data_IF_269965774062
#
_entry.id   IF_269965774062
#
_cell.length_a   1.000
_cell.length_b   1.000
_cell.length_c   1.000
_cell.angle_alpha   90.00
_cell.angle_beta   90.00
_cell.angle_gamma   90.00
#
_symmetry.space_group_name_H-M   'P 1'
#
loop_
_entity.id
_entity.type
_entity.pdbx_description
1 polymer ?
#
# COMPACT_ATOMS: atom_id res chain seq x y z
N UNK A 1 19.88 10.43 17.03
CA UNK A 1 18.66 9.83 17.75
C UNK A 1 19.09 8.05 18.68
N UNK A 2 18.66 7.65 19.23
CA UNK A 2 18.88 6.40 19.47
C UNK A 2 17.69 5.83 19.12
N UNK A 3 17.75 4.83 18.01
CA UNK A 3 17.11 3.63 17.34
C UNK A 3 15.90 3.47 18.34
N UNK A 4 14.74 3.74 17.78
CA UNK A 4 13.24 2.73 18.86
C UNK A 4 13.57 1.27 18.77
N UNK A 5 13.02 0.59 19.90
CA UNK A 5 12.99 -1.12 19.80
C UNK A 5 12.18 -1.80 18.60
N UNK A 6 11.34 -0.43 18.03
CA UNK A 6 10.21 -1.17 16.97
C UNK A 6 11.24 -0.86 16.07
N UNK A 7 12.11 0.48 15.95
CA UNK A 7 12.45 0.22 14.32
C UNK A 7 13.85 -0.54 14.05
N UNK A 8 14.21 -1.10 15.82
CA UNK A 8 15.31 -2.36 15.46
C UNK A 8 14.90 -3.63 15.36
N UNK A 9 13.38 -4.17 15.66
CA UNK A 9 13.19 -4.84 15.49
C UNK A 9 12.37 -5.06 14.07
N UNK A 10 12.00 -3.90 13.40
CA UNK A 10 11.44 -3.83 11.91
C UNK A 10 12.95 -4.35 10.81
N UNK A 11 13.95 -3.51 11.51
CA UNK A 11 15.01 -3.49 10.85
C UNK A 11 15.69 -5.21 10.88
N UNK A 12 15.33 -5.68 11.48
CA UNK A 12 15.96 -7.20 11.86
C UNK A 12 14.90 -8.27 10.75
N UNK A 13 13.48 -7.95 10.58
CA UNK A 13 13.03 -8.25 10.01
C UNK A 13 13.11 -8.11 8.18
N UNK A 14 13.46 -7.05 8.12
CA UNK A 14 13.85 -6.36 6.83
C UNK A 14 14.93 -7.23 5.99
N UNK A 15 16.34 -7.30 7.12
CA UNK A 15 17.28 -7.73 6.75
C UNK A 15 16.92 -9.58 7.01
N UNK A 16 16.10 -10.38 8.02
CA UNK A 16 16.01 -11.76 7.32
C UNK A 16 15.11 -12.05 6.48
N UNK A 17 14.11 -11.27 5.77
CA UNK A 17 13.74 -11.27 4.37
C UNK A 17 14.71 -11.25 3.50
N UNK A 18 15.28 -10.44 3.21
CA UNK A 18 16.44 -9.95 2.43
C UNK A 18 17.56 -11.30 1.99
N UNK A 19 17.86 -11.71 3.65
CA UNK A 19 19.37 -13.11 3.72
C UNK A 19 17.90 -14.44 3.36
N UNK A 20 17.23 -14.33 3.71
CA UNK A 20 16.28 -15.61 3.41
C UNK A 20 15.84 -15.36 1.70
N UNK A 21 15.82 -14.57 0.88
CA UNK A 21 15.93 -14.84 -0.60
C UNK A 21 17.32 -14.58 -1.29
N UNK A 22 18.38 -14.70 -0.79
CA UNK A 22 19.72 -14.93 -1.23
C UNK A 22 20.53 -13.86 -1.50
N UNK A 23 19.66 -11.81 -1.03
CA UNK A 23 19.96 -10.99 -1.09
C UNK A 23 21.50 -10.85 -0.43
N UNK A 24 21.84 -11.66 0.17
CA UNK A 24 23.20 -11.81 1.58
C UNK A 24 24.81 -11.19 0.78
N UNK A 25 24.45 -10.96 -0.43
CA UNK A 25 25.58 -10.52 -0.85
C UNK A 25 25.21 -8.44 -0.49
N UNK A 26 24.28 -7.93 -0.87
CA UNK A 26 23.78 -7.33 -0.53
C UNK A 26 23.83 -6.15 0.48
N UNK A 27 23.76 -7.40 2.05
CA UNK A 27 23.80 -7.22 3.04
C UNK A 27 24.96 -7.26 3.45
N UNK A 28 25.62 -8.16 3.37
CA UNK A 28 27.21 -7.98 3.67
C UNK A 28 27.99 -7.21 3.28
N UNK A 29 27.83 -6.29 2.04
CA UNK A 29 28.78 -5.37 1.15
C UNK A 29 28.52 -3.89 1.48
N UNK A 30 27.13 -3.82 2.31
CA UNK A 30 26.54 -1.86 2.48
C UNK A 30 25.33 -2.44 3.46
N UNK A 31 25.41 -2.97 4.11
CA UNK A 31 23.98 -3.01 4.84
C UNK A 31 24.90 -3.01 6.31
N UNK A 32 25.75 -4.59 6.37
CA UNK A 32 26.33 -4.70 8.10
C UNK A 32 27.03 -4.15 8.68
N UNK A 33 27.77 -3.00 8.29
CA UNK A 33 28.75 -2.12 8.54
C UNK A 33 27.87 -0.49 8.84
N UNK A 34 26.84 -0.31 8.17
CA UNK A 34 26.01 1.13 8.53
C UNK A 34 24.72 1.04 9.67
N UNK A 35 24.21 -0.72 9.41
CA UNK A 35 23.16 -0.56 10.02
C UNK A 35 22.66 -1.76 11.44
N UNK A 36 24.49 -2.28 11.41
CA UNK A 36 24.11 -3.29 12.89
C UNK A 36 25.41 -2.00 13.79
N UNK A 37 24.64 -2.41 14.72
CA UNK A 37 25.26 -1.76 16.17
C UNK A 37 26.66 -2.62 16.51
N UNK A 38 27.51 -1.87 16.85
CA UNK A 38 28.76 -2.44 17.31
C UNK A 38 28.48 -3.55 18.51
N UNK A 39 29.02 -4.56 18.43
CA UNK A 39 28.58 -5.77 19.48
C UNK A 39 27.49 -6.47 19.49
N UNK A 40 26.81 -6.48 18.38
CA UNK A 40 25.25 -7.40 18.03
C UNK A 40 25.67 -8.11 17.38
N UNK A 41 25.70 -9.77 17.78
CA UNK A 41 25.83 -10.53 16.27
C UNK A 41 24.66 -10.59 15.46
N UNK A 42 24.39 -10.54 14.75
CA UNK A 42 23.16 -10.86 13.32
C UNK A 42 23.59 -12.27 13.87
N UNK A 43 21.85 -12.73 14.38
CA UNK A 43 21.91 -14.02 13.62
C UNK A 43 21.57 -14.88 12.17
N UNK A 44 22.65 -15.54 12.12
CA UNK A 44 22.35 -15.41 10.36
C UNK A 44 21.15 -16.91 10.21
N UNK A 45 20.84 -16.64 9.36
CA UNK A 45 19.27 -17.64 9.04
C UNK A 45 19.97 -19.13 9.05
N UNK A 46 19.33 -19.83 9.56
CA UNK A 46 19.40 -21.21 8.90
C UNK A 46 20.10 -21.69 7.98
N UNK A 47 20.90 -22.88 7.69
CA UNK A 47 21.59 -23.29 6.31
C UNK A 47 20.03 -23.64 5.64
N UNK A 48 19.24 -24.03 6.23
CA UNK A 48 17.73 -24.64 5.48
C UNK A 48 17.04 -23.65 5.21
N UNK A 49 17.10 -22.32 5.78
CA UNK A 49 16.14 -21.74 5.58
C UNK A 49 16.56 -20.48 4.68
N UNK A 50 17.44 -20.30 4.17
CA UNK A 50 19.05 -19.83 2.87
C UNK A 50 18.68 -20.48 1.54
N UNK A 51 18.27 -21.73 1.42
CA UNK A 51 18.08 -22.52 -0.06
C UNK A 51 16.59 -22.80 -0.68
N UNK A 52 15.35 -22.75 0.16
CA UNK A 52 14.23 -22.55 -0.05
C UNK A 52 13.83 -22.02 -0.84
N UNK A 53 14.12 -20.91 -1.68
CA UNK A 53 14.30 -20.23 -2.71
C UNK A 53 15.20 -20.21 -4.05
N UNK A 54 16.29 -20.79 -3.55
CA UNK A 54 16.88 -20.88 -5.21
C UNK A 54 16.76 -21.25 -6.40
N UNK A 55 15.52 -21.97 -6.40
CA UNK A 55 15.13 -22.30 -7.58
C UNK A 55 14.24 -20.95 -8.57
N UNK A 56 14.23 -19.82 -7.65
CA UNK A 56 13.40 -18.50 -8.32
C UNK A 56 14.72 -17.69 -9.23
N UNK A 57 13.60 -17.05 -10.20
CA UNK A 57 14.54 -15.65 -11.02
C UNK A 57 14.59 -14.79 -10.52
N UNK A 58 15.54 -13.97 -10.08
CA UNK A 58 15.98 -12.88 -9.38
C UNK A 58 14.41 -11.65 -9.28
N UNK A 59 14.02 -11.64 -10.76
CA UNK A 59 12.76 -10.83 -10.41
C UNK A 59 11.50 -11.61 -9.25
N UNK A 60 11.11 -12.70 -9.68
CA UNK A 60 10.19 -13.34 -8.47
C UNK A 60 10.94 -13.25 -7.14
N UNK A 61 12.31 -13.62 -6.92
CA UNK A 61 12.97 -13.04 -5.33
C UNK A 61 12.66 -11.71 -5.18
N UNK A 62 12.72 -10.94 -5.75
CA UNK A 62 12.08 -9.54 -5.80
C UNK A 62 10.97 -9.46 -5.11
N UNK A 63 10.36 -9.94 -5.87
CA UNK A 63 8.68 -9.95 -5.61
C UNK A 63 8.35 -10.32 -4.21
N UNK A 64 9.24 -11.75 -4.06
CA UNK A 64 8.79 -12.20 -2.95
C UNK A 64 9.14 -11.35 -1.68
N UNK A 65 10.08 -10.79 -1.75
CA UNK A 65 10.59 -10.12 -0.52
C UNK A 65 9.06 -8.91 -0.75
N UNK A 66 8.90 -8.03 -1.69
CA UNK A 66 8.21 -7.10 -1.50
C UNK A 66 6.84 -7.35 -0.79
N UNK A 67 6.19 -8.59 -1.29
CA UNK A 67 5.09 -9.38 -0.74
C UNK A 67 5.31 -9.63 0.74
N UNK A 68 6.48 -10.01 1.05
CA UNK A 68 6.60 -10.57 2.35
C UNK A 68 6.75 -9.43 3.27
N UNK A 69 7.59 -8.41 2.89
CA UNK A 69 7.79 -7.50 3.62
C UNK A 69 6.31 -6.47 3.67
N UNK A 70 5.26 -6.69 2.70
CA UNK A 70 3.86 -6.05 2.62
C UNK A 70 3.92 -4.48 2.91
N UNK A 71 2.96 -3.96 2.78
CA UNK A 71 3.06 -2.51 3.17
C UNK A 71 3.28 -1.72 2.45
N UNK A 72 3.71 -0.73 2.36
CA UNK A 72 4.94 0.04 1.67
C UNK A 72 5.48 -0.24 0.82
N UNK A 73 6.46 -1.48 1.19
CA UNK A 73 7.07 -2.53 0.37
C UNK A 73 6.10 -2.95 -1.08
N UNK A 74 5.26 -3.49 -0.62
CA UNK A 74 4.01 -4.34 -1.99
C UNK A 74 3.93 -2.95 -2.78
N UNK A 75 3.36 -1.76 -2.01
CA UNK A 75 2.86 -0.66 -2.86
C UNK A 75 4.18 -0.27 -3.58
N UNK A 76 5.29 0.04 -3.44
CA UNK A 76 6.60 0.60 -4.22
C UNK A 76 6.66 -0.55 -5.19
N UNK A 77 6.56 -2.14 -4.97
CA UNK A 77 6.33 -3.18 -6.26
C UNK A 77 5.43 -3.12 -7.29
N UNK A 78 4.19 -2.46 -6.66
CA UNK A 78 3.09 -2.29 -7.75
C UNK A 78 3.58 -0.93 -8.59
N UNK A 79 4.41 -0.02 -7.52
CA UNK A 79 4.66 1.30 -8.94
C UNK A 79 5.23 1.02 -9.78
N UNK A 80 6.44 0.14 -9.25
CA UNK A 80 7.61 -0.21 -10.06
C UNK A 80 7.13 -1.32 -11.37
N UNK A 81 5.74 -2.15 -10.91
CA UNK A 81 5.27 -2.84 -12.02
C UNK A 81 4.71 -1.79 -13.77
N UNK A 82 4.70 -0.51 -13.07
CA UNK A 82 4.52 0.13 -14.14
C UNK A 82 4.88 1.04 -14.80
N UNK A 83 6.39 1.02 -14.01
CA UNK A 83 7.67 1.79 -14.53
C UNK A 83 8.64 0.90 -16.06
N UNK A 84 7.95 0.79 -16.94
CA UNK A 84 8.84 0.07 -18.03
C UNK A 84 9.41 1.04 -18.59
N UNK A 85 9.84 2.16 -17.83
CA UNK A 85 11.26 3.14 -18.54
C UNK A 85 12.28 2.50 -17.29
N UNK A 86 12.15 2.16 -16.35
CA UNK A 86 13.16 1.97 -15.22
C UNK A 86 13.54 0.16 -15.61
N UNK A 87 12.34 -0.73 -15.58
CA UNK A 87 12.67 -2.20 -14.90
C UNK A 87 12.40 -2.88 -16.27
N UNK A 88 13.20 -4.17 -16.88
CA UNK A 88 13.23 -4.97 -17.37
C UNK A 88 11.85 -5.80 -17.70
N UNK A 89 11.60 -6.38 -18.59
CA UNK A 89 9.71 -6.69 -18.86
C UNK A 89 9.87 -8.17 -17.85
N UNK A 90 10.70 -8.44 -17.53
CA UNK A 90 11.22 -10.01 -16.49
C UNK A 90 10.52 -9.15 -15.21
N UNK A 91 10.63 -8.18 -14.94
CA UNK A 91 10.55 -7.79 -13.25
C UNK A 91 9.02 -6.87 -13.38
N UNK A 92 8.39 -6.44 -14.25
CA UNK A 92 7.36 -5.95 -14.95
C UNK A 92 6.68 -7.00 -14.88
N UNK A 93 6.64 -8.02 -15.43
CA UNK A 93 5.85 -8.81 -15.13
C UNK A 93 5.68 -9.88 -13.76
N UNK A 94 6.91 -10.41 -12.79
CA UNK A 94 6.93 -10.54 -11.70
C UNK A 94 6.06 -9.76 -11.16
N UNK A 95 6.33 -8.24 -10.81
CA UNK A 95 5.66 -7.31 -10.05
C UNK A 95 4.21 -7.15 -10.43
N UNK A 96 3.76 -7.42 -11.58
CA UNK A 96 2.67 -7.28 -11.66
C UNK A 96 1.44 -8.41 -10.65
N UNK A 97 1.84 -9.00 -11.00
CA UNK A 97 1.51 -10.34 -9.58
C UNK A 97 0.74 -9.82 -8.34
N UNK A 98 2.13 -8.39 -7.60
CA UNK A 98 1.90 -7.86 -6.44
C UNK A 98 0.57 -7.74 -5.96
N UNK A 99 0.29 -7.78 -4.81
CA UNK A 99 -1.45 -8.18 -4.21
C UNK A 99 -1.22 -7.67 -2.84
N UNK A 100 -1.80 -6.23 -2.88
CA UNK A 100 -1.59 -5.72 -1.37
C UNK A 100 -2.87 -5.93 -0.28
N UNK A 101 -3.53 -7.28 -0.70
CA UNK A 101 -4.04 -7.87 0.58
C UNK A 101 -3.69 -8.01 1.63
N UNK A 102 -4.10 -7.32 2.79
CA UNK A 102 -3.51 -7.77 3.98
C UNK A 102 -5.07 -8.03 5.00
N UNK A 103 -4.50 -9.01 5.86
CA UNK A 103 -5.68 -9.12 6.95
C UNK A 103 -6.41 -7.66 7.42
N UNK A 104 -7.76 -8.03 7.90
CA UNK A 104 -8.61 -7.26 8.63
C UNK A 104 -8.14 -6.51 10.10
N UNK A 105 -7.88 -5.29 10.21
CA UNK A 105 -8.18 -5.05 11.73
C UNK A 105 -8.85 -5.57 12.64
N UNK A 106 -8.80 -5.60 13.75
CA UNK A 106 -9.64 -5.69 15.19
C UNK A 106 -11.05 -4.98 15.12
N UNK A 107 -12.05 -5.62 15.12
CA UNK A 107 -13.03 -4.53 15.55
C UNK A 107 -13.02 -3.59 16.63
N UNK A 108 -12.06 -3.86 17.37
CA UNK A 108 -11.80 -2.90 18.67
C UNK A 108 -10.99 -1.83 18.09
N UNK A 109 -9.77 -2.16 17.43
CA UNK A 109 -8.93 -0.98 16.68
C UNK A 109 -9.53 -0.18 16.03
N UNK A 110 -10.27 -0.88 14.85
CA UNK A 110 -11.90 0.84 14.38
C UNK A 110 -12.54 1.33 15.36
N UNK A 111 -12.94 0.49 16.00
CA UNK A 111 -13.71 1.71 16.81
C UNK A 111 -13.06 2.22 17.53
N UNK A 112 -11.80 1.85 18.43
CA UNK A 112 -10.85 3.45 18.95
C UNK A 112 -10.72 4.22 17.92
N UNK A 113 -10.32 3.97 16.45
CA UNK A 113 -9.98 5.29 15.52
C UNK A 113 -11.07 5.80 15.43
N UNK A 114 -12.57 5.15 15.55
CA UNK A 114 -14.03 5.95 14.55
C UNK A 114 -13.38 7.44 16.14
N UNK A 115 -13.08 6.89 17.50
CA UNK A 115 -13.46 7.37 18.75
C UNK A 115 -12.21 8.44 18.60
N UNK A 116 -11.49 8.27 17.91
CA UNK A 116 -10.07 9.21 18.00
C UNK A 116 -10.21 10.59 17.23
N UNK A 117 -10.73 9.91 15.47
CA UNK A 117 -11.08 10.41 14.95
C UNK A 117 -12.54 11.48 14.64
N UNK A 118 -13.32 11.17 15.06
CA UNK A 118 -14.65 11.52 15.11
C UNK A 118 -15.67 11.82 16.42
N UNK A 119 -14.92 11.04 17.59
CA UNK A 119 -15.31 11.35 18.94
C UNK A 119 -16.66 10.74 19.64
N UNK A 120 -16.98 9.84 18.35
CA UNK A 120 -18.02 8.81 19.00
C UNK A 120 -17.92 7.83 18.43
N UNK A 121 -17.87 6.24 18.89
CA UNK A 121 -18.37 4.87 18.14
C UNK A 121 -18.78 5.13 17.10
N UNK A 122 -18.41 3.76 16.03
CA UNK A 122 -19.58 3.82 14.70
C UNK A 122 -21.28 3.49 15.00
N UNK A 123 -21.87 3.02 16.05
CA UNK A 123 -23.08 2.84 16.55
C UNK A 123 -23.34 4.07 16.70
N UNK A 124 -22.70 4.67 17.57
CA UNK A 124 -23.46 6.04 17.61
C UNK A 124 -23.66 7.04 16.41
N UNK A 125 -22.67 7.12 15.25
CA UNK A 125 -22.43 8.06 14.46
C UNK A 125 -23.76 7.48 13.22
N UNK A 126 -23.58 6.17 13.23
CA UNK A 126 -24.18 5.33 11.77
C UNK A 126 -26.10 4.78 12.60
N UNK A 127 -26.71 4.52 11.81
CA UNK A 127 -27.79 3.23 11.97
C UNK A 127 -26.91 1.54 12.03
N UNK A 128 -26.20 1.59 11.07
CA UNK A 128 -25.74 0.19 10.90
C UNK A 128 -24.03 0.69 10.14
N UNK A 129 -23.46 -0.63 10.93
CA UNK A 129 -21.89 0.00 10.66
C UNK A 129 -21.36 -1.95 10.39
N UNK A 130 -20.90 -1.94 9.16
CA UNK A 130 -20.42 -3.24 9.00
C UNK A 130 -19.35 -3.89 9.90
N UNK A 131 -19.21 -4.96 10.51
CA UNK A 131 -18.03 -5.36 11.38
C UNK A 131 -16.97 -6.07 10.32
N UNK A 132 -17.68 -6.51 8.93
CA UNK A 132 -16.44 -6.87 8.01
C UNK A 132 -16.59 -5.98 7.12
N UNK A 133 -14.81 -5.69 6.74
CA UNK A 133 -14.64 -5.29 5.74
C UNK A 133 -15.46 -5.15 4.36
N UNK A 134 -15.43 -4.46 3.47
CA UNK A 134 -15.78 -4.83 1.88
C UNK A 134 -14.34 -4.90 1.19
N UNK A 135 -12.92 -4.19 1.78
CA UNK A 135 -11.73 -4.32 1.48
C UNK A 135 -10.47 -4.08 2.26
N UNK A 136 -9.57 -4.62 2.10
CA UNK A 136 -8.46 -4.52 3.01
C UNK A 136 -7.19 -4.23 2.22
N UNK A 137 -6.77 -3.24 2.36
CA UNK A 137 -5.67 -2.60 1.62
C UNK A 137 -4.28 -2.04 2.75
N UNK A 138 -3.05 -2.24 2.22
CA UNK A 138 -2.06 -1.75 3.15
C UNK A 138 -2.30 -0.60 4.08
N UNK A 139 -2.93 0.18 4.07
CA UNK A 139 -2.69 1.78 4.43
C UNK A 139 -4.47 1.79 5.26
N UNK A 140 -5.16 1.11 4.60
CA UNK A 140 -6.47 1.34 5.04
C UNK A 140 -7.46 -0.08 4.96
N UNK A 141 -8.72 0.02 5.64
CA UNK A 141 -9.95 -1.18 5.58
C UNK A 141 -10.98 -0.29 4.60
N UNK A 142 -12.09 -0.32 4.19
CA UNK A 142 -13.37 -0.36 3.68
C UNK A 142 -14.45 -0.73 4.19
N UNK A 143 -15.13 0.01 4.87
CA UNK A 143 -16.43 -0.95 5.86
C UNK A 143 -18.08 0.18 5.08
N UNK A 144 -18.69 -0.98 4.69
CA UNK A 144 -20.18 -0.56 4.36
C UNK A 144 -20.68 0.11 5.70
N UNK A 145 -21.44 1.29 5.59
CA UNK A 145 -22.30 1.62 6.79
C UNK A 145 -23.64 2.29 6.06
N UNK A 146 -24.33 2.68 6.98
CA UNK A 146 -25.92 3.11 7.00
C UNK A 146 -25.80 4.64 7.38
N UNK A 147 -26.24 5.97 6.80
CA UNK A 147 -26.21 6.75 7.77
C UNK A 147 -27.93 6.43 8.35
N UNK A 148 -28.06 7.56 9.73
CA UNK A 148 -28.89 7.76 10.21
C UNK A 148 -30.46 8.40 9.01
N UNK A 149 -30.34 8.92 8.38
CA UNK A 149 -30.87 9.21 6.75
C UNK A 149 -31.56 8.20 6.00
N UNK A 150 -30.87 6.81 6.10
CA UNK A 150 -31.11 5.37 5.60
C UNK A 150 -29.72 5.35 3.86
N UNK A 151 -28.73 6.67 3.75
CA UNK A 151 -28.22 6.46 2.84
C UNK A 151 -27.01 5.25 2.96
N UNK A 152 -26.52 4.67 1.87
CA UNK A 152 -25.89 4.09 2.17
C UNK A 152 -24.40 4.32 1.79
N UNK A 153 -22.86 3.94 2.56
CA UNK A 153 -22.08 4.97 2.50
C UNK A 153 -21.04 3.53 2.43
N UNK A 154 -19.83 3.92 1.90
CA UNK A 154 -18.34 3.47 2.36
C UNK A 154 -17.35 4.56 2.81
N UNK A 155 -17.07 3.99 3.98
CA UNK A 155 -15.79 4.56 5.40
C UNK A 155 -14.59 3.27 4.86
N UNK A 156 -14.01 4.44 4.50
CA UNK A 156 -12.37 4.35 4.54
C UNK A 156 -11.81 4.86 5.86
N UNK A 157 -10.90 3.81 6.54
CA UNK A 157 -10.45 3.86 7.71
C UNK A 157 -8.99 3.58 7.84
N UNK A 158 -8.05 4.24 8.17
CA UNK A 158 -6.88 3.87 8.15
C UNK A 158 -6.53 2.77 9.51
N UNK A 159 -5.35 2.44 8.69
CA UNK A 159 -4.61 0.95 10.08
C UNK A 159 -4.16 2.04 10.88
N UNK A 160 -4.62 0.98 12.39
CA UNK A 160 -3.72 1.66 13.39
C UNK A 160 -2.40 2.09 13.44
N UNK A 161 -1.79 2.94 14.20
CA UNK A 161 -0.31 3.47 13.96
C UNK A 161 0.30 3.01 12.17
N UNK A 162 -0.46 3.22 11.17
CA UNK A 162 0.10 3.38 9.97
C UNK A 162 1.04 4.15 9.53
N UNK A 163 0.94 5.65 9.89
CA UNK A 163 1.51 6.86 9.80
C UNK A 163 3.01 6.09 10.12
N UNK A 164 3.23 5.94 11.25
CA UNK A 164 4.26 5.66 12.06
C UNK A 164 5.33 4.41 11.26
N UNK A 165 4.81 3.19 11.32
CA UNK A 165 4.90 2.14 9.92
C UNK A 165 5.41 2.92 8.96
N UNK A 166 4.65 3.46 8.30
CA UNK A 166 4.99 3.71 6.53
C UNK A 166 6.44 4.52 6.94
N UNK A 167 6.64 5.91 7.48
CA UNK A 167 7.54 6.47 7.88
C UNK A 167 8.94 5.79 7.97
N UNK A 168 8.50 4.84 9.14
CA UNK A 168 10.00 3.74 9.02
C UNK A 168 10.38 2.83 7.91
N UNK A 169 9.30 2.60 7.65
CA UNK A 169 9.30 1.59 6.17
C UNK A 169 9.58 2.35 5.03
N UNK A 170 9.36 3.65 4.94
CA UNK A 170 10.01 4.64 3.71
C UNK A 170 11.58 4.75 3.71
N UNK A 171 11.80 5.43 5.16
CA UNK A 171 13.35 5.09 5.32
C UNK A 171 14.25 4.12 5.15
N UNK A 172 13.65 3.00 5.17
CA UNK A 172 14.17 1.92 4.89
C UNK A 172 14.33 1.71 3.31
N UNK A 173 13.37 1.79 2.88
CA UNK A 173 13.29 2.03 1.29
C UNK A 173 14.38 2.83 0.71
N UNK A 174 14.36 4.44 1.17
CA UNK A 174 15.54 4.89 0.65
C UNK A 174 16.81 4.56 0.83
N UNK A 175 17.05 3.83 2.10
CA UNK A 175 18.33 3.16 2.41
C UNK A 175 18.73 1.96 1.72
N UNK A 176 17.63 1.19 1.05
CA UNK A 176 17.71 0.39 0.32
C UNK A 176 17.92 0.42 -1.03
N UNK A 177 17.38 1.62 -1.54
CA UNK A 177 17.99 2.12 -2.63
C UNK A 177 18.89 2.87 -3.10
N UNK A 178 19.64 3.27 -2.20
CA UNK A 178 20.72 4.03 -2.18
C UNK A 178 22.16 3.16 -2.43
N UNK A 179 22.29 1.67 -1.50
CA UNK A 179 22.35 0.62 -1.40
C UNK A 179 22.48 -0.42 -2.82
N UNK A 180 21.29 -0.54 -3.58
CA UNK A 180 21.18 -0.66 -4.84
C UNK A 180 22.01 -0.59 -6.11
N UNK A 181 22.05 1.13 -6.26
CA UNK A 181 22.59 1.98 -6.99
C UNK A 181 23.73 1.98 -6.54
N UNK A 182 24.37 2.06 -5.38
CA UNK A 182 25.80 1.93 -5.17
C UNK A 182 25.87 0.55 -5.80
N UNK A 183 25.66 -0.77 -5.59
CA UNK A 183 26.30 -1.89 -6.30
C UNK A 183 26.30 -2.35 -7.49
N UNK A 184 24.97 -1.57 -8.04
CA UNK A 184 24.45 -1.72 -9.77
C UNK A 184 24.47 -0.20 -10.24
N UNK A 185 25.70 -0.12 -10.49
CA UNK A 185 26.23 1.41 -11.57
C UNK A 185 24.83 1.46 -12.88
N UNK A 186 24.82 0.96 -13.43
CA UNK A 186 24.10 0.41 -14.77
C UNK A 186 22.67 1.26 -14.45
N UNK A 187 22.03 1.30 -13.04
CA UNK A 187 21.15 1.87 -12.42
C UNK A 187 21.07 3.07 -12.03
N UNK A 188 22.09 4.06 -12.28
CA UNK A 188 22.37 5.38 -12.11
C UNK A 188 21.27 6.14 -13.42
N UNK A 189 21.17 6.25 -14.74
CA UNK A 189 20.49 6.80 -15.83
C UNK A 189 18.96 6.33 -15.46
N UNK A 190 18.85 5.59 -14.54
CA UNK A 190 17.41 5.31 -14.82
C UNK A 190 16.43 6.38 -13.39
N UNK A 191 17.66 6.93 -12.78
CA UNK A 191 17.12 7.81 -11.97
C UNK A 191 16.07 7.25 -10.83
N UNK A 192 16.52 5.89 -9.75
CA UNK A 192 15.99 5.78 -8.64
C UNK A 192 15.48 5.84 -7.54
N UNK A 193 16.69 6.40 -7.37
CA UNK A 193 16.22 7.62 -6.20
C UNK A 193 15.50 8.25 -6.24
N UNK A 194 15.17 9.09 -7.42
CA UNK A 194 14.03 9.91 -7.86
C UNK A 194 12.86 9.12 -7.66
N UNK A 195 12.64 8.05 -8.27
CA UNK A 195 11.10 7.43 -7.76
C UNK A 195 11.11 7.03 -6.61
N UNK A 196 11.85 6.83 -6.10
CA UNK A 196 11.92 6.03 -4.62
C UNK A 196 11.24 7.94 -3.79
N UNK A 197 11.81 9.61 -3.65
CA UNK A 197 11.71 10.33 -3.08
C UNK A 197 10.02 10.64 -3.72
N UNK A 198 10.15 10.44 -5.02
CA UNK A 198 8.17 10.49 -5.76
C UNK A 198 7.02 9.92 -5.32
N UNK A 199 7.66 8.09 -4.79
CA UNK A 199 6.88 7.68 -4.12
C UNK A 199 6.77 7.95 -2.43
N UNK A 200 7.47 8.33 -2.11
CA UNK A 200 7.62 8.58 -0.82
C UNK A 200 6.83 10.04 -0.41
N UNK A 201 6.70 10.78 -1.26
CA UNK A 201 6.11 12.24 -0.92
C UNK A 201 4.51 11.40 -1.17
N UNK A 202 4.13 11.36 -2.20
CA UNK A 202 2.59 10.36 -2.66
C UNK A 202 2.28 9.70 -1.54
N UNK A 203 2.97 8.38 -1.18
CA UNK A 203 2.60 8.11 0.10
C UNK A 203 2.18 8.55 0.86
N UNK A 204 3.08 9.48 1.74
CA UNK A 204 3.03 10.66 2.99
C UNK A 204 1.68 11.16 2.59
N UNK A 205 1.22 11.48 1.20
CA UNK A 205 0.08 12.44 0.94
C UNK A 205 -1.25 11.76 1.40
N UNK A 206 -0.97 10.28 0.47
CA UNK A 206 -1.99 9.23 1.18
C UNK A 206 -2.89 9.07 2.52
N UNK A 207 -1.74 9.44 3.49
CA UNK A 207 -1.82 9.22 4.80
C UNK A 207 -2.87 10.58 5.21
N UNK A 208 -3.66 11.59 4.16
CA UNK A 208 -4.52 12.26 4.84
C UNK A 208 -5.69 12.34 3.89
N UNK A 209 -6.30 11.91 4.23
CA UNK A 209 -8.01 11.69 3.56
C UNK A 209 -8.87 12.83 3.41
N UNK A 210 -8.39 13.84 4.18
CA UNK A 210 -8.83 15.01 3.84
C UNK A 210 -8.51 15.72 2.05
N UNK A 211 -7.19 15.33 1.54
CA UNK A 211 -6.86 15.31 0.38
C UNK A 211 -7.32 14.72 -0.59
N UNK A 212 -7.94 13.60 -0.37
CA UNK A 212 -8.77 12.17 -0.99
C UNK A 212 -10.37 12.88 -1.00
N UNK A 213 -10.46 13.40 -0.15
CA UNK A 213 -11.39 13.86 -0.10
C UNK A 213 -11.78 15.01 -1.28
N UNK A 214 -11.11 15.90 -0.68
CA UNK A 214 -11.20 17.35 -1.79
C UNK A 214 -10.64 16.88 -3.10
N UNK A 215 -10.25 15.60 -3.68
CA UNK A 215 -9.40 15.63 -5.09
C UNK A 215 -11.01 14.97 -5.34
N UNK A 216 -11.45 14.32 -4.65
CA UNK A 216 -13.00 13.36 -5.45
C UNK A 216 -14.14 14.80 -5.56
N UNK A 217 -13.92 15.90 -4.55
CA UNK A 217 -14.93 16.78 -4.92
C UNK A 217 -14.29 17.71 -6.08
N UNK A 218 -12.74 18.04 -6.07
CA UNK A 218 -12.23 18.78 -7.61
C UNK A 218 -12.75 17.69 -8.99
N UNK A 219 -13.07 16.81 -9.12
CA UNK A 219 -13.18 15.57 -10.02
C UNK A 219 -15.05 15.86 -10.34
N UNK A 220 -15.52 15.98 -9.37
CA UNK A 220 -16.96 16.10 -9.39
C UNK A 220 -17.21 16.99 -10.57
N UNK A 221 -16.84 18.74 -10.50
CA UNK A 221 -17.00 19.74 -11.56
C UNK A 221 -16.91 19.16 -13.14
N UNK A 222 -15.65 18.03 -12.78
CA UNK A 222 -14.90 18.01 -14.58
C UNK A 222 -16.28 16.70 -14.82
N UNK A 223 -17.21 15.84 -14.05
CA UNK A 223 -17.77 15.04 -14.14
C UNK A 223 -18.95 15.13 -14.50
N UNK A 224 -19.46 16.93 -13.86
CA UNK A 224 -20.65 17.39 -14.99
C UNK A 224 -20.79 17.86 -16.52
N UNK A 225 -19.61 17.84 -16.70
CA UNK A 225 -19.42 18.30 -18.17
C UNK A 225 -19.23 16.27 -19.28
N UNK A 226 -19.35 15.51 -18.41
CA UNK A 226 -19.64 13.62 -18.70
C UNK A 226 -20.07 13.03 -18.38
N UNK A 227 -21.25 12.97 -18.83
CA UNK A 227 -22.40 12.42 -18.03
C UNK A 227 -22.34 10.77 -18.22
N UNK A 228 -21.44 10.20 -18.46
CA UNK A 228 -20.98 8.91 -18.06
C UNK A 228 -20.24 8.48 -17.18
N UNK A 229 -19.61 9.73 -16.36
CA UNK A 229 -19.11 9.29 -15.03
C UNK A 229 -19.66 9.72 -13.88
N UNK A 230 -19.73 9.30 -12.90
CA UNK A 230 -20.40 9.34 -11.45
C UNK A 230 -19.22 9.43 -10.26
N UNK A 231 -19.44 10.74 -9.49
CA UNK A 231 -17.98 11.00 -8.43
C UNK A 231 -19.35 10.60 -7.14
N UNK A 232 -18.31 9.54 -6.40
CA UNK A 232 -18.81 9.84 -5.09
C UNK A 232 -18.94 10.81 -4.22
N UNK A 233 -20.34 11.29 -3.90
CA UNK A 233 -20.25 12.47 -2.62
C UNK A 233 -19.52 12.17 -1.21
N UNK A 234 -18.66 12.90 -0.81
CA UNK A 234 -18.28 12.90 0.16
C UNK A 234 -18.56 13.60 1.58
N UNK A 235 -19.13 12.91 2.19
CA UNK A 235 -19.82 13.20 3.89
C UNK A 235 -18.80 13.75 4.93
N UNK A 236 -18.53 15.04 5.06
CA UNK A 236 -17.59 16.50 5.52
C UNK A 236 -17.86 15.82 6.89
N UNK A 237 -18.89 15.70 7.37
CA UNK A 237 -19.35 15.48 8.73
C UNK A 237 -18.79 14.37 9.35
N UNK A 238 -18.24 13.24 8.29
CA UNK A 238 -18.24 11.81 9.04
C UNK A 238 -16.66 11.72 8.67
N UNK A 239 -16.11 12.47 8.05
CA UNK A 239 -14.65 12.58 7.56
C UNK A 239 -13.34 13.57 7.90
N UNK A 240 -12.20 12.99 8.24
CA UNK A 240 -11.23 13.26 9.34
C UNK A 240 -10.31 12.91 8.25
N UNK A 241 -8.90 12.86 9.03
CA UNK A 241 -7.33 12.63 8.38
C UNK A 241 -7.14 11.78 7.67
N UNK A 242 -8.04 10.48 8.83
CA UNK A 242 -7.92 9.02 8.95
C UNK A 242 -9.26 8.47 8.36
N UNK A 243 -10.54 8.87 8.28
CA UNK A 243 -11.70 8.44 7.74
C UNK A 243 -12.07 9.59 6.97
N UNK A 244 -12.58 8.24 6.03
CA UNK A 244 -12.96 9.47 4.42
C UNK A 244 -14.32 8.26 4.45
N UNK A 245 -15.45 9.16 4.72
CA UNK A 245 -16.81 8.60 4.51
C UNK A 245 -17.23 9.65 3.07
N UNK A 246 -17.71 8.76 2.07
CA UNK A 246 -18.18 8.61 0.61
C UNK A 246 -19.09 7.86 0.39
N UNK A 247 -20.17 7.86 -0.80
CA UNK A 247 -21.21 7.01 -1.36
C UNK A 247 -21.07 5.77 -1.47
N UNK A 248 -21.59 4.76 -1.33
CA UNK A 248 -21.32 3.46 -1.67
C UNK A 248 -21.78 3.07 -2.93
N UNK A 249 -20.76 3.00 -3.59
CA UNK A 249 -20.81 2.38 -5.39
C UNK A 249 -20.58 1.76 -5.59
N UNK A 250 -21.78 0.88 -6.33
CA UNK A 250 -22.24 -0.29 -6.58
C UNK A 250 -21.72 -0.50 -8.42
N UNK A 251 -21.40 -1.17 -8.56
CA UNK A 251 -20.87 -1.76 -10.26
C UNK A 251 -19.77 -3.00 -10.07
N UNK A 252 -19.54 -3.09 -11.20
CA UNK A 252 -18.95 -4.21 -11.74
C UNK A 252 -17.41 -3.80 -12.07
N UNK A 253 -16.23 -4.47 -11.24
CA UNK A 253 -14.53 -3.94 -11.49
C UNK A 253 -14.91 -3.67 -12.97
N UNK A 254 -14.08 -2.89 -13.59
CA UNK A 254 -13.94 -2.95 -14.88
C UNK A 254 -12.33 -3.74 -15.22
N UNK A 255 -11.58 -4.35 -14.47
CA UNK A 255 -10.41 -4.96 -15.02
C UNK A 255 -11.15 -6.15 -14.69
N UNK A 256 -12.62 -6.64 -14.42
CA UNK A 256 -13.18 -8.07 -14.18
C UNK A 256 -13.83 -8.11 -15.79
N UNK A 257 -13.37 -8.46 -16.99
CA UNK A 257 -13.55 -9.13 -18.34
C UNK A 257 -14.67 -9.86 -18.32
N UNK A 258 -14.54 -10.84 -17.27
CA UNK A 258 -15.72 -11.97 -16.92
C UNK A 258 -17.20 -11.48 -16.51
N UNK A 259 -16.63 -10.73 -15.20
CA UNK A 259 -18.12 -10.07 -14.94
C UNK A 259 -18.70 -9.04 -15.64
N UNK A 260 -18.01 -8.12 -16.63
CA UNK A 260 -18.48 -7.15 -17.08
C UNK A 260 -19.63 -7.56 -18.01
N UNK A 261 -18.78 -8.76 -19.35
CA UNK A 261 -19.62 -9.74 -20.06
C UNK A 261 -20.56 -10.26 -19.41
N UNK A 262 -20.85 -10.93 -18.11
CA UNK A 262 -21.95 -11.34 -17.39
C UNK A 262 -22.83 -10.54 -16.97
N UNK A 263 -22.37 -9.41 -16.73
CA UNK A 263 -23.53 -8.28 -16.71
C UNK A 263 -24.02 -7.24 -17.57
N UNK A 264 -23.63 -7.91 -18.64
CA UNK A 264 -24.53 -7.76 -20.47
C UNK A 264 -23.94 -5.95 -21.06
N UNK A 265 -22.91 -5.75 -20.08
CA UNK A 265 -22.12 -5.00 -20.95
C UNK A 265 -21.26 -4.67 -22.08
N UNK A 266 -21.49 -4.00 -22.76
CA UNK A 266 -21.13 -4.28 -24.20
C UNK A 266 -19.27 -3.16 -24.17
N UNK A 267 -18.38 -4.32 -24.15
CA UNK A 267 -17.08 -3.70 -23.96
C UNK A 267 -16.14 -2.80 -25.10
N UNK A 268 -16.98 -2.77 -26.06
CA UNK A 268 -16.37 -2.04 -27.46
C UNK A 268 -17.15 -0.65 -26.73
N UNK A 269 -18.36 -0.37 -26.51
CA UNK A 269 -19.13 1.11 -26.15
C UNK A 269 -18.10 1.44 -24.82
N UNK A 270 -17.85 0.58 -23.76
CA UNK A 270 -17.07 1.11 -22.82
C UNK A 270 -15.58 1.81 -23.29
N UNK A 271 -14.92 0.62 -23.59
CA UNK A 271 -13.62 1.10 -24.26
C UNK A 271 -13.41 2.12 -24.85
N UNK A 272 -15.42 3.02 -25.74
CA UNK A 272 -15.09 4.20 -26.36
C UNK A 272 -15.44 5.58 -26.22
N UNK A 273 -16.16 5.19 -24.71
CA UNK A 273 -16.40 6.12 -24.11
C UNK A 273 -15.19 6.58 -23.06
N UNK A 274 -14.61 6.16 -22.87
CA UNK A 274 -13.20 6.52 -22.34
C UNK A 274 -11.57 7.05 -23.33
#
# INVERSE_FOLDING_TARGET
MAETAKELKRRQEIIGVLAQYGFQEAIDQGIRRKWLPSGKRWRKPKEDELHLHDNLSTPYKLRSVLEQLGGIFAKFGQVLSTRRDILPPEYIEALSSLRSQMPSCDNEDIRTAFINELGAPPEELFDYFSPEPLAAASLAQVHKARLKDGTWVAIKIQRPRVDENVAMDLKWLERLGEQVVKMVPSLQPFRVMETIQEFKETSLRELNFFIEGRHIESFEEYAERLHFIKIPKVYWRYTSRRVLTMDLMQGTPSDSIVELKAAGHDLKKLGGDV
#
